data_IF_108799594262
#
_entry.id   IF_108799594262
#
_cell.length_a   1.000
_cell.length_b   1.000
_cell.length_c   1.000
_cell.angle_alpha   90.00
_cell.angle_beta   90.00
_cell.angle_gamma   90.00
#
_symmetry.space_group_name_H-M   'P 1'
#
loop_
_entity.id
_entity.type
_entity.pdbx_description
1 polymer ?
#
# COMPACT_ATOMS: atom_id res chain seq x y z
N UNK A 1 18.56 -46.55 75.61
CA UNK A 1 18.92 -44.95 76.53
C UNK A 1 18.85 -43.96 75.72
N UNK A 2 18.79 -42.97 75.50
CA UNK A 2 17.14 -42.21 76.30
C UNK A 2 17.01 -41.40 75.43
N UNK A 3 15.84 -40.60 75.08
CA UNK A 3 14.75 -39.47 75.14
C UNK A 3 15.77 -38.46 74.45
N UNK A 4 14.65 -37.98 73.74
CA UNK A 4 14.07 -36.13 73.14
C UNK A 4 14.92 -35.52 73.00
N UNK A 5 14.75 -34.08 72.21
CA UNK A 5 13.38 -33.70 71.20
C UNK A 5 13.62 -32.65 71.38
N UNK A 6 13.08 -32.09 69.75
CA UNK A 6 12.36 -30.81 69.64
C UNK A 6 12.54 -30.41 67.85
N UNK A 7 11.42 -30.21 67.04
CA UNK A 7 10.48 -29.13 67.07
C UNK A 7 11.10 -28.29 65.76
N UNK A 8 10.49 -28.05 64.77
CA UNK A 8 9.30 -27.29 63.90
C UNK A 8 9.40 -27.03 62.47
N UNK A 9 8.08 -26.95 62.07
CA UNK A 9 7.95 -26.09 61.01
C UNK A 9 8.06 -27.22 59.56
N UNK A 10 7.45 -27.01 58.17
CA UNK A 10 6.24 -26.67 57.99
C UNK A 10 5.72 -27.44 56.96
N UNK A 11 4.16 -27.47 56.63
CA UNK A 11 3.43 -27.60 56.23
C UNK A 11 3.97 -27.75 54.60
N UNK A 12 3.41 -29.06 54.02
CA UNK A 12 3.13 -29.70 52.70
C UNK A 12 1.72 -30.21 52.66
N UNK A 13 0.52 -29.89 52.33
CA UNK A 13 -0.58 -30.23 51.44
C UNK A 13 -1.32 -29.00 51.36
N UNK A 14 -1.35 -28.53 50.00
CA UNK A 14 -2.33 -27.94 49.10
C UNK A 14 -2.19 -28.08 47.79
N UNK A 15 -2.30 -29.39 47.53
CA UNK A 15 -2.30 -29.74 46.33
C UNK A 15 -3.70 -29.48 45.25
N UNK A 16 -3.67 -28.00 44.23
CA UNK A 16 -4.56 -28.09 43.50
C UNK A 16 -5.90 -28.30 43.84
N UNK A 17 -6.23 -26.76 44.32
CA UNK A 17 -7.72 -26.07 44.44
C UNK A 17 -7.43 -24.99 43.16
N UNK A 18 -6.91 -25.64 41.65
CA UNK A 18 -6.95 -24.78 40.77
C UNK A 18 -7.98 -25.78 39.96
N UNK A 19 -8.91 -25.31 39.51
CA UNK A 19 -10.03 -26.12 38.43
C UNK A 19 -11.20 -26.53 39.44
N UNK A 20 -12.11 -25.38 40.09
CA UNK A 20 -13.45 -25.80 39.64
C UNK A 20 -13.97 -23.92 39.46
N UNK A 21 -13.92 -22.73 38.56
CA UNK A 21 -14.84 -21.53 38.55
C UNK A 21 -15.80 -22.45 37.24
N UNK A 22 -16.62 -22.82 37.72
CA UNK A 22 -17.77 -23.05 36.70
C UNK A 22 -18.74 -22.53 37.26
N UNK A 23 -18.98 -21.21 36.00
CA UNK A 23 -20.17 -20.19 36.50
C UNK A 23 -20.97 -20.67 36.33
N UNK A 24 -21.81 -21.10 37.37
CA UNK A 24 -23.19 -21.61 37.25
C UNK A 24 -23.94 -19.97 36.79
N UNK A 25 -24.07 -20.30 35.64
CA UNK A 25 -25.25 -19.20 34.59
C UNK A 25 -26.14 -19.78 34.75
N UNK A 26 -27.41 -19.65 34.81
CA UNK A 26 -28.70 -19.86 34.97
C UNK A 26 -29.30 -20.33 33.50
N UNK A 27 -30.06 -20.70 32.86
CA UNK A 27 -30.73 -20.56 31.48
C UNK A 27 -31.14 -19.27 31.01
N UNK A 28 -31.69 -18.44 32.05
CA UNK A 28 -32.38 -17.35 31.86
C UNK A 28 -31.73 -16.38 31.59
N UNK A 29 -30.03 -16.45 32.01
CA UNK A 29 -28.74 -15.51 32.41
C UNK A 29 -28.37 -15.75 30.72
N UNK A 30 -28.54 -16.88 30.71
CA UNK A 30 -27.67 -17.39 28.81
C UNK A 30 -28.28 -16.81 27.82
N UNK A 31 -29.85 -17.08 28.16
CA UNK A 31 -30.52 -16.40 27.26
C UNK A 31 -30.57 -15.06 27.05
N UNK A 32 -30.53 -13.73 28.07
CA UNK A 32 -30.18 -12.46 28.12
C UNK A 32 -29.04 -12.73 27.37
N UNK A 33 -28.22 -12.82 27.83
CA UNK A 33 -26.61 -12.62 27.75
C UNK A 33 -26.34 -13.01 25.61
N UNK A 34 -27.71 -14.27 25.42
CA UNK A 34 -27.86 -14.48 23.90
C UNK A 34 -28.17 -13.53 23.12
N UNK A 35 -29.16 -12.61 23.97
CA UNK A 35 -30.12 -11.90 23.32
C UNK A 35 -29.35 -10.38 22.98
N UNK A 36 -28.48 -10.51 23.62
CA UNK A 36 -27.42 -8.67 24.25
C UNK A 36 -26.26 -8.85 23.20
N UNK A 37 -25.60 -10.53 22.70
CA UNK A 37 -24.86 -10.65 21.71
C UNK A 37 -25.57 -10.38 20.13
N UNK A 38 -26.74 -11.42 20.06
CA UNK A 38 -27.23 -11.18 18.86
C UNK A 38 -27.76 -9.56 18.56
N UNK A 39 -28.18 -8.62 19.62
CA UNK A 39 -28.57 -7.18 19.42
C UNK A 39 -27.13 -6.50 19.06
N UNK A 40 -25.77 -6.43 19.84
CA UNK A 40 -24.88 -6.05 19.15
C UNK A 40 -23.95 -6.44 18.07
N UNK A 41 -24.36 -7.90 17.57
CA UNK A 41 -23.84 -8.53 16.48
C UNK A 41 -24.65 -7.60 14.87
N UNK A 42 -25.79 -7.42 15.53
CA UNK A 42 -27.03 -7.14 14.40
C UNK A 42 -26.55 -6.01 13.82
N UNK A 43 -26.43 -4.76 15.16
CA UNK A 43 -26.06 -3.35 14.92
C UNK A 43 -24.64 -3.33 14.59
N UNK A 44 -23.51 -3.83 14.94
CA UNK A 44 -22.73 -3.64 14.50
C UNK A 44 -22.28 -4.17 12.73
N UNK A 45 -23.42 -5.36 12.36
CA UNK A 45 -23.89 -5.25 11.00
C UNK A 45 -24.54 -4.40 10.13
N UNK A 46 -24.79 -3.78 10.89
CA UNK A 46 -26.03 -2.52 10.11
C UNK A 46 -24.98 -1.58 10.04
N UNK A 47 -24.14 -1.07 11.03
CA UNK A 47 -23.02 -0.09 11.36
C UNK A 47 -22.15 -0.47 9.85
N UNK A 48 -21.38 -2.22 9.77
CA UNK A 48 -20.42 -2.21 8.66
C UNK A 48 -21.25 -1.96 7.40
N UNK A 49 -22.44 -2.22 7.24
CA UNK A 49 -22.96 -2.15 6.29
C UNK A 49 -23.32 -0.58 5.71
N UNK A 50 -23.26 0.26 6.94
CA UNK A 50 -24.00 1.44 6.16
C UNK A 50 -22.78 2.50 6.17
N UNK A 51 -21.33 1.82 6.88
CA UNK A 51 -20.22 2.51 6.88
C UNK A 51 -18.78 2.21 5.48
N UNK A 52 -19.67 1.16 4.53
CA UNK A 52 -18.91 0.68 3.55
C UNK A 52 -20.24 0.00 2.86
N UNK A 53 -20.70 1.42 2.18
CA UNK A 53 -21.89 1.19 0.83
C UNK A 53 -21.14 0.81 -0.04
N UNK A 54 -19.89 0.53 -0.67
CA UNK A 54 -18.84 0.42 -2.10
C UNK A 54 -18.42 -0.94 -1.78
N UNK A 55 -19.74 -2.04 -1.99
CA UNK A 55 -19.36 -3.28 -3.02
C UNK A 55 -20.36 -3.87 -3.95
N UNK A 56 -20.93 -2.83 -4.37
CA UNK A 56 -21.70 -3.17 -5.59
C UNK A 56 -21.50 -2.63 -6.61
N UNK A 57 -20.55 -2.93 -7.14
CA UNK A 57 -19.85 -2.68 -8.31
C UNK A 57 -20.29 -3.78 -8.82
N UNK A 58 -21.84 -4.03 -9.64
CA UNK A 58 -22.38 -4.97 -10.21
C UNK A 58 -21.95 -4.40 -12.37
N UNK A 59 -20.99 -5.54 -12.50
CA UNK A 59 -19.96 -5.56 -13.51
C UNK A 59 -20.76 -6.39 -14.68
N UNK A 60 -21.71 -5.94 -14.83
CA UNK A 60 -23.16 -6.62 -16.14
C UNK A 60 -23.79 -5.33 -16.85
N UNK A 61 -23.33 -5.49 -17.86
CA UNK A 61 -23.57 -4.42 -19.09
C UNK A 61 -22.87 -3.10 -18.68
N UNK A 62 -21.83 -3.19 -19.30
CA UNK A 62 -21.49 -2.02 -20.34
C UNK A 62 -20.87 -2.47 -21.83
N UNK A 63 -22.06 -3.05 -22.44
CA UNK A 63 -22.10 -3.30 -23.84
C UNK A 63 -23.09 -2.28 -24.68
N UNK A 64 -23.07 -1.89 -25.78
CA UNK A 64 -23.09 -0.34 -26.05
C UNK A 64 -22.60 1.01 -26.01
N UNK A 65 -22.04 1.90 -26.17
CA UNK A 65 -22.60 3.13 -27.04
C UNK A 65 -20.93 3.25 -28.05
N UNK A 66 -21.23 2.77 -28.81
CA UNK A 66 -19.96 2.62 -30.19
C UNK A 66 -21.36 4.01 -31.05
N UNK A 67 -20.56 4.86 -31.11
CA UNK A 67 -20.52 5.98 -32.30
C UNK A 67 -20.71 7.26 -32.54
N UNK A 68 -19.56 8.09 -32.90
CA UNK A 68 -19.97 9.56 -33.47
C UNK A 68 -18.62 9.62 -34.27
N UNK A 69 -18.83 10.35 -35.61
CA UNK A 69 -17.82 10.48 -36.45
C UNK A 69 -17.42 11.50 -37.04
N UNK A 70 -15.96 11.35 -36.80
CA UNK A 70 -14.55 12.53 -37.06
C UNK A 70 -15.11 12.89 -38.57
N UNK A 71 -14.73 14.50 -38.36
CA UNK A 71 -14.95 14.99 -40.13
C UNK A 71 -13.12 14.53 -40.27
N UNK A 72 -13.51 15.09 -42.48
CA UNK A 72 -11.91 14.67 -42.93
C UNK A 72 -11.17 15.51 -43.18
N UNK A 73 -9.78 15.68 -43.56
CA UNK A 73 -9.35 16.63 -44.34
C UNK A 73 -8.39 17.81 -43.75
N UNK A 74 -7.34 18.26 -43.88
CA UNK A 74 -6.36 17.52 -44.79
C UNK A 74 -4.79 17.72 -44.62
N UNK A 75 -4.13 16.40 -45.19
CA UNK A 75 -2.73 15.80 -45.13
C UNK A 75 -1.51 17.66 -45.57
N UNK A 76 -0.43 18.09 -44.89
CA UNK A 76 0.56 18.23 -45.12
C UNK A 76 1.32 17.67 -44.57
N UNK A 77 2.40 17.39 -45.81
CA UNK A 77 3.16 16.65 -45.72
C UNK A 77 4.74 17.55 -45.62
N UNK A 78 5.50 17.59 -44.66
CA UNK A 78 6.97 18.96 -44.02
C UNK A 78 7.89 17.33 -43.53
N UNK A 79 8.27 17.12 -44.41
CA UNK A 79 10.07 15.98 -43.96
C UNK A 79 10.25 17.15 -43.13
N UNK A 80 10.85 17.06 -42.35
CA UNK A 80 12.05 17.37 -40.90
C UNK A 80 12.68 16.23 -40.10
N UNK A 81 13.82 15.66 -40.60
CA UNK A 81 13.92 14.07 -39.66
C UNK A 81 14.77 14.70 -38.85
N UNK A 82 14.28 14.57 -37.40
CA UNK A 82 14.88 14.56 -36.19
C UNK A 82 15.29 13.39 -36.09
N UNK A 83 16.52 12.29 -35.46
CA UNK A 83 16.13 11.23 -34.75
C UNK A 83 16.07 11.22 -32.99
N UNK A 84 14.52 11.66 -32.71
CA UNK A 84 14.13 11.34 -31.81
C UNK A 84 14.71 10.02 -31.37
N UNK A 85 15.57 9.11 -30.29
CA UNK A 85 15.94 8.27 -30.09
C UNK A 85 15.05 7.81 -28.75
N UNK A 86 13.45 7.59 -29.95
CA UNK A 86 12.55 7.02 -28.98
C UNK A 86 12.90 5.54 -27.98
N UNK A 87 13.53 6.08 -27.10
CA UNK A 87 13.47 5.28 -26.17
C UNK A 87 12.11 4.16 -25.50
N UNK A 88 12.14 2.80 -26.07
CA UNK A 88 11.16 1.96 -25.73
C UNK A 88 10.36 2.28 -24.27
N UNK A 89 9.05 2.92 -24.60
CA UNK A 89 8.46 2.85 -22.96
C UNK A 89 8.87 1.25 -22.48
N UNK A 90 9.44 1.33 -21.61
CA UNK A 90 9.21 -0.33 -20.65
C UNK A 90 7.98 -0.32 -20.55
N UNK A 91 7.17 -1.52 -19.90
CA UNK A 91 6.58 -1.85 -19.08
C UNK A 91 7.12 -1.62 -17.64
N UNK A 92 5.87 -1.41 -16.97
CA UNK A 92 6.09 -1.43 -15.12
C UNK A 92 6.59 -3.19 -15.31
N UNK A 93 6.69 -4.08 -15.58
CA UNK A 93 7.17 -5.64 -15.07
C UNK A 93 8.39 -5.37 -15.27
N UNK A 94 8.96 -4.68 -17.07
CA UNK A 94 10.26 -4.85 -16.77
C UNK A 94 10.98 -3.62 -16.31
N UNK A 95 10.76 -2.71 -15.88
CA UNK A 95 11.66 -1.76 -14.90
C UNK A 95 11.83 -2.33 -13.41
N UNK A 96 10.51 -2.93 -12.86
CA UNK A 96 11.19 -4.00 -11.67
C UNK A 96 11.87 -5.05 -12.21
N UNK A 97 12.10 -5.90 -12.95
CA UNK A 97 12.98 -7.08 -13.86
C UNK A 97 14.32 -6.06 -13.34
N UNK A 98 14.24 -5.30 -14.45
CA UNK A 98 15.96 -4.49 -14.72
C UNK A 98 16.06 -3.77 -12.81
N UNK A 99 15.28 -3.53 -12.33
CA UNK A 99 15.75 -2.46 -10.72
C UNK A 99 15.84 -3.95 -9.87
N UNK A 100 15.44 -5.26 -9.98
CA UNK A 100 15.31 -6.03 -8.79
C UNK A 100 16.75 -6.60 -8.46
N UNK A 101 16.85 -7.01 -7.25
CA UNK A 101 17.89 -7.72 -6.78
C UNK A 101 17.88 -9.57 -7.18
N UNK A 102 19.03 -10.21 -6.83
CA UNK A 102 19.10 -11.72 -7.12
C UNK A 102 17.90 -12.40 -6.55
N UNK A 103 17.19 -11.80 -5.89
CA UNK A 103 16.26 -12.34 -4.58
C UNK A 103 14.87 -11.57 -5.26
N UNK A 104 14.58 -10.89 -6.33
CA UNK A 104 12.99 -10.57 -6.73
C UNK A 104 12.55 -9.28 -5.92
N UNK A 105 13.96 -8.48 -4.97
CA UNK A 105 13.73 -7.27 -4.14
C UNK A 105 13.92 -6.08 -4.78
N UNK A 106 13.16 -5.08 -5.11
CA UNK A 106 12.93 -3.62 -5.07
C UNK A 106 12.55 -2.77 -4.10
N UNK A 107 13.43 -1.48 -3.99
CA UNK A 107 13.03 -0.39 -3.70
C UNK A 107 12.29 0.01 -3.92
N UNK A 108 10.94 0.73 -3.56
CA UNK A 108 9.76 1.57 -4.44
C UNK A 108 9.84 2.65 -3.38
N UNK A 109 9.28 3.77 -4.02
CA UNK A 109 8.95 4.88 -3.83
C UNK A 109 7.87 5.55 -4.35
N UNK A 110 6.93 6.91 -3.86
CA UNK A 110 6.45 7.02 -4.49
C UNK A 110 6.70 8.75 -4.48
N UNK A 111 6.29 9.30 -5.66
CA UNK A 111 6.63 11.01 -6.10
C UNK A 111 5.26 11.91 -6.63
N UNK A 112 5.19 12.85 -6.01
CA UNK A 112 4.09 13.65 -6.85
C UNK A 112 4.81 14.78 -7.21
N UNK A 113 4.47 15.92 -7.67
CA UNK A 113 4.91 16.86 -8.24
C UNK A 113 5.47 18.23 -6.79
N UNK A 114 4.41 17.92 -5.35
CA UNK A 114 4.79 18.65 -4.76
C UNK A 114 6.27 18.51 -4.05
N UNK A 115 6.44 17.31 -4.62
CA UNK A 115 7.98 16.55 -3.56
C UNK A 115 9.15 16.35 -5.07
N UNK A 116 9.04 16.84 -6.13
CA UNK A 116 9.61 17.14 -7.09
C UNK A 116 10.51 18.20 -7.64
N UNK A 117 10.24 19.48 -7.25
CA UNK A 117 10.60 20.63 -7.00
C UNK A 117 12.00 20.43 -7.59
N UNK A 118 12.76 21.22 -8.14
CA UNK A 118 14.70 21.19 -7.62
C UNK A 118 14.88 21.81 -6.62
N UNK A 119 15.90 20.91 -6.18
CA UNK A 119 16.10 21.17 -4.92
C UNK A 119 15.39 20.81 -3.64
N UNK A 120 14.55 20.07 -4.16
CA UNK A 120 13.35 19.43 -3.03
C UNK A 120 13.75 18.19 -2.45
N UNK A 121 13.17 17.18 -1.53
CA UNK A 121 13.14 15.95 -0.89
C UNK A 121 13.14 15.30 -1.87
N UNK A 122 13.22 15.06 -3.30
CA UNK A 122 13.42 14.04 -4.30
C UNK A 122 14.60 13.96 -4.81
N UNK A 123 15.78 15.34 -4.67
CA UNK A 123 17.07 15.34 -4.68
C UNK A 123 17.65 14.90 -3.43
N UNK A 124 17.14 15.47 -2.51
CA UNK A 124 17.95 15.21 -1.27
C UNK A 124 17.73 13.82 -1.01
N UNK A 125 16.38 12.92 -1.32
CA UNK A 125 16.24 11.20 -1.62
C UNK A 125 17.06 10.59 -2.08
N UNK A 126 17.52 10.56 -3.61
CA UNK A 126 18.94 10.56 -4.62
C UNK A 126 20.18 10.10 -3.87
N UNK A 127 20.18 11.86 -3.57
CA UNK A 127 21.80 12.29 -2.87
C UNK A 127 21.91 11.68 -2.02
N UNK A 128 20.59 11.03 -0.51
CA UNK A 128 21.16 10.52 0.28
C UNK A 128 21.56 9.23 -0.01
N UNK A 129 21.73 8.39 -1.11
CA UNK A 129 21.82 7.28 -1.47
C UNK A 129 23.65 7.51 -1.73
N UNK A 130 23.39 8.42 -3.20
CA UNK A 130 24.89 8.72 -3.61
C UNK A 130 25.79 9.18 -2.14
N UNK A 131 25.94 9.76 -1.02
CA UNK A 131 26.84 9.79 -0.13
C UNK A 131 26.73 8.97 0.82
N UNK A 132 25.63 8.49 1.12
CA UNK A 132 25.53 7.39 1.81
C UNK A 132 26.56 5.95 2.18
N UNK A 133 26.97 5.96 3.19
CA UNK A 133 28.20 4.50 3.54
C UNK A 133 27.67 3.35 2.75
N UNK A 134 28.36 3.00 1.78
CA UNK A 134 27.60 1.31 0.73
C UNK A 134 26.16 1.44 0.18
N UNK A 135 25.50 2.62 0.15
CA UNK A 135 24.45 3.06 -0.22
C UNK A 135 24.38 3.18 -1.63
N UNK A 136 24.85 3.48 -2.19
CA UNK A 136 25.11 3.96 -3.88
C UNK A 136 24.72 2.68 -4.75
N UNK A 137 25.08 1.84 -4.10
CA UNK A 137 24.86 0.50 -5.03
C UNK A 137 23.07 0.16 -5.04
N UNK A 138 22.45 1.02 -4.10
CA UNK A 138 21.54 0.63 -4.19
C UNK A 138 20.28 1.29 -5.00
N UNK A 139 21.04 2.64 -5.31
CA UNK A 139 20.31 3.34 -6.03
C UNK A 139 19.60 2.82 -7.37
N UNK A 140 20.05 1.58 -8.63
CA UNK A 140 20.18 1.02 -9.13
C UNK A 140 18.82 0.03 -8.83
N UNK A 141 18.57 -0.12 -7.40
CA UNK A 141 17.21 -0.91 -7.32
C UNK A 141 16.26 -0.24 -6.40
N UNK A 142 16.28 1.00 -6.69
CA UNK A 142 15.37 2.24 -6.54
C UNK A 142 14.17 2.12 -7.92
N UNK A 143 13.03 1.96 -7.84
CA UNK A 143 11.44 1.88 -8.75
C UNK A 143 11.06 3.32 -7.41
N UNK A 144 10.93 4.13 -8.89
CA UNK A 144 10.15 5.73 -8.49
C UNK A 144 8.92 5.79 -8.95
N UNK A 145 7.50 5.56 -8.44
CA UNK A 145 6.43 5.29 -8.96
C UNK A 145 5.85 6.92 -8.70
N UNK A 146 5.66 7.80 -10.05
CA UNK A 146 5.17 8.98 -10.18
C UNK A 146 3.95 9.30 -9.98
N UNK A 147 3.25 9.93 -9.63
CA UNK A 147 1.84 9.71 -9.51
C UNK A 147 1.16 11.23 -10.29
N UNK A 148 2.22 11.80 -10.90
CA UNK A 148 1.98 12.72 -11.93
C UNK A 148 3.02 12.92 -13.03
N UNK A 149 2.42 13.56 -14.20
CA UNK A 149 3.02 13.64 -15.51
C UNK A 149 4.44 14.26 -15.09
N UNK A 150 4.49 15.65 -13.78
CA UNK A 150 5.67 16.47 -13.84
C UNK A 150 6.44 15.66 -13.21
N UNK A 151 6.45 14.95 -11.79
CA UNK A 151 6.71 13.83 -11.20
C UNK A 151 7.96 13.31 -12.17
N UNK A 152 6.76 12.57 -12.93
CA UNK A 152 7.54 11.60 -13.72
C UNK A 152 8.19 11.89 -14.73
N UNK A 153 8.31 13.70 -15.42
CA UNK A 153 9.36 14.27 -15.81
C UNK A 153 10.84 14.57 -15.22
N UNK A 154 10.59 15.01 -14.47
CA UNK A 154 11.73 15.51 -13.44
C UNK A 154 12.32 13.78 -12.90
N UNK A 155 11.31 12.88 -12.36
CA UNK A 155 12.14 11.87 -12.65
C UNK A 155 13.39 11.00 -13.36
N UNK A 156 12.48 11.30 -14.36
CA UNK A 156 13.28 10.65 -16.09
C UNK A 156 14.70 11.12 -15.95
N UNK A 157 14.92 12.46 -15.83
CA UNK A 157 15.48 13.19 -15.73
C UNK A 157 16.96 13.12 -15.03
N UNK A 158 16.34 12.31 -13.70
CA UNK A 158 17.74 12.11 -12.66
C UNK A 158 17.94 10.70 -12.53
N UNK A 159 17.27 9.63 -12.71
CA UNK A 159 16.89 8.49 -12.30
C UNK A 159 16.67 7.65 -13.59
N UNK A 160 16.62 6.61 -13.69
CA UNK A 160 16.43 5.76 -14.41
C UNK A 160 14.96 4.71 -14.32
N UNK A 161 15.17 4.17 -13.07
CA UNK A 161 13.36 3.20 -13.09
C UNK A 161 12.54 4.15 -12.30
N UNK A 162 11.94 4.83 -13.32
CA UNK A 162 10.94 5.76 -13.41
C UNK A 162 9.71 5.31 -13.62
N UNK A 163 8.43 5.09 -13.24
CA UNK A 163 6.96 4.48 -13.65
C UNK A 163 5.56 5.58 -13.71
N UNK A 164 5.13 6.23 -14.67
CA UNK A 164 3.98 6.82 -14.02
C UNK A 164 2.98 5.89 -14.00
N UNK A 165 2.11 6.18 -13.14
CA UNK A 165 1.15 5.58 -12.43
C UNK A 165 -0.43 6.27 -13.47
N UNK A 166 -1.18 5.63 -14.29
CA UNK A 166 -2.27 5.94 -14.84
C UNK A 166 -3.08 6.07 -14.13
N UNK A 167 -3.61 7.33 -13.25
CA UNK A 167 -4.81 7.36 -11.88
C UNK A 167 -6.06 8.07 -12.77
N UNK A 168 -7.31 7.48 -12.68
CA UNK A 168 -8.46 8.01 -12.83
C UNK A 168 -8.66 9.47 -12.44
N UNK A 169 -9.18 10.14 -13.23
CA UNK A 169 -9.31 11.53 -12.86
C UNK A 169 -9.16 12.75 -11.66
N UNK A 170 -8.74 12.27 -10.92
CA UNK A 170 -8.09 12.44 -9.42
C UNK A 170 -6.92 12.92 -9.65
N UNK A 171 -6.62 14.49 -9.51
CA UNK A 171 -5.07 15.05 -9.43
C UNK A 171 -4.13 15.14 -8.40
N UNK A 172 -3.20 13.97 -8.32
CA UNK A 172 -2.06 13.56 -7.31
C UNK A 172 -1.37 14.42 -7.15
N UNK A 173 -0.50 15.92 -8.10
CA UNK A 173 0.19 16.45 -8.35
C UNK A 173 0.59 17.44 -6.89
N UNK A 174 -0.42 17.88 -6.52
CA UNK A 174 -0.51 18.68 -4.87
C UNK A 174 -0.21 17.85 -3.94
N UNK A 175 0.58 18.24 -2.80
CA UNK A 175 0.62 18.08 -1.36
C UNK A 175 -1.29 17.39 -1.03
N UNK A 176 -1.20 16.51 -0.45
CA UNK A 176 -2.65 16.10 -0.14
C UNK A 176 -2.31 16.17 1.49
N UNK A 177 -3.29 16.65 1.87
CA UNK A 177 -4.18 17.02 3.45
C UNK A 177 -4.51 15.49 3.75
N UNK A 178 -3.49 14.97 5.00
CA UNK A 178 -3.77 13.90 5.80
C UNK A 178 -5.76 13.69 6.23
N UNK A 179 -6.19 12.59 5.96
CA UNK A 179 -7.43 12.53 5.48
C UNK A 179 -8.51 13.15 4.60
N UNK A 180 -7.99 13.92 3.84
CA UNK A 180 -9.01 14.25 3.17
C UNK A 180 -9.20 12.57 1.73
N UNK A 181 -10.88 13.14 0.86
CA UNK A 181 -11.09 11.77 0.41
C UNK A 181 -10.17 11.88 -0.51
N UNK A 182 -9.16 12.82 -1.57
CA UNK A 182 -8.19 12.32 -2.38
C UNK A 182 -7.35 11.65 -1.65
N UNK A 183 -7.03 12.30 -0.51
CA UNK A 183 -5.73 11.75 0.20
C UNK A 183 -6.31 10.11 0.16
N UNK A 184 -7.23 9.69 0.14
CA UNK A 184 -7.61 8.29 0.94
C UNK A 184 -7.55 7.65 -0.75
N UNK A 185 -7.88 8.05 -1.54
CA UNK A 185 -7.72 7.78 -3.00
C UNK A 185 -6.06 7.59 -3.41
N UNK A 186 -5.67 8.30 -3.00
CA UNK A 186 -4.13 8.07 -3.23
C UNK A 186 -3.63 7.20 -2.55
N UNK A 187 -4.20 6.74 -1.11
CA UNK A 187 -3.31 5.81 -0.70
C UNK A 187 -3.68 4.96 -0.88
N UNK A 188 -5.19 4.53 -1.47
CA UNK A 188 -5.52 3.42 -2.41
C UNK A 188 -4.84 2.89 -3.36
N UNK A 189 -4.68 3.79 -4.17
CA UNK A 189 -3.68 3.42 -5.55
C UNK A 189 -2.48 3.06 -5.20
N UNK A 190 -1.77 3.80 -4.09
CA UNK A 190 -0.85 3.14 -3.85
C UNK A 190 -0.72 1.59 -3.50
N UNK A 191 -1.51 1.32 -2.60
CA UNK A 191 -2.08 -0.22 -2.67
C UNK A 191 -2.29 -0.71 -3.14
N UNK A 192 -2.88 -0.54 -4.18
CA UNK A 192 -3.04 -1.27 -5.24
C UNK A 192 -1.98 -1.21 -6.36
N UNK A 193 -1.00 -0.55 -6.25
CA UNK A 193 0.15 -0.69 -7.03
C UNK A 193 1.33 -1.75 -5.98
N UNK A 194 1.53 -1.31 -5.09
CA UNK A 194 1.88 -2.51 -4.35
C UNK A 194 1.22 -4.05 -4.19
N UNK A 195 0.28 -4.16 -4.24
CA UNK A 195 -0.49 -5.60 -4.53
C UNK A 195 0.01 -5.81 -5.82
N UNK A 196 -0.17 -4.96 -6.65
CA UNK A 196 0.46 -5.71 -8.25
C UNK A 196 1.62 -6.30 -8.03
N UNK A 197 2.62 -5.41 -7.89
CA UNK A 197 4.24 -5.90 -7.12
C UNK A 197 4.22 -7.32 -6.75
N UNK A 198 4.06 -8.24 -5.75
CA UNK A 198 3.34 -8.87 -5.25
C UNK A 198 3.15 -9.90 -6.40
N UNK A 199 1.80 -9.55 -7.23
CA UNK A 199 0.84 -10.44 -8.03
C UNK A 199 2.40 -10.95 -9.08
N UNK A 200 3.12 -10.34 -9.10
CA UNK A 200 4.32 -10.26 -10.38
C UNK A 200 5.27 -10.88 -9.33
N UNK A 201 5.17 -11.45 -8.81
CA UNK A 201 6.30 -12.49 -8.30
C UNK A 201 7.59 -11.62 -7.11
N UNK A 202 7.49 -10.13 -7.19
CA UNK A 202 8.70 -9.27 -6.29
C UNK A 202 8.06 -8.87 -4.96
N UNK A 203 9.48 -9.12 -4.38
CA UNK A 203 9.52 -8.21 -2.85
C UNK A 203 9.97 -7.01 -3.13
N UNK A 204 9.27 -6.43 -1.96
CA UNK A 204 9.61 -4.42 -1.71
C UNK A 204 9.96 -4.44 -0.59
N UNK A 205 10.96 -2.90 -0.59
CA UNK A 205 10.90 -2.57 0.60
C UNK A 205 10.31 -1.17 -0.12
N UNK A 206 9.43 -0.64 0.41
CA UNK A 206 8.60 0.98 0.35
C UNK A 206 8.92 1.85 1.32
N UNK A 207 9.14 3.19 0.70
CA UNK A 207 9.93 4.56 1.31
C UNK A 207 8.88 5.02 0.94
N UNK A 208 8.34 6.57 1.71
CA UNK A 208 7.29 7.69 1.33
C UNK A 208 8.10 9.35 1.37
N UNK A 209 7.93 9.75 0.29
CA UNK A 209 8.19 10.85 -0.14
C UNK A 209 6.77 11.47 -0.10
N UNK A 210 6.78 12.46 1.69
CA UNK A 210 6.14 13.73 2.41
C UNK A 210 6.25 14.07 3.23
#
# INVERSE_FOLDING_TARGET
MSSSSSSSSSSSSSRSKFMDSGFIIGRKELTRILILFLGLTASCLVLYKTAYPLQRLNVSNLTSLQASPSPLLPNLNSSEISPETTKPKLSFKEILENASTKNNTVIITTLNQAWAEPNSLFDLFLESFRIGQGTQQLLKHVVVVCLDIKAFERCSQLHTNCYHIETSETDFSGEKVYNTPDYLKMMWARIDLLTQVLEMGFNFIFTVLS
#
